data_IF_500170679766
#
_entry.id   IF_500170679766
#
_cell.length_a   1.000
_cell.length_b   1.000
_cell.length_c   1.000
_cell.angle_alpha   90.00
_cell.angle_beta   90.00
_cell.angle_gamma   90.00
#
_symmetry.space_group_name_H-M   'P 1'
#
loop_
_entity.id
_entity.type
_entity.pdbx_description
1 polymer ?
#
# COMPACT_ATOMS: atom_id res chain seq x y z
N UNK A 1 15.71 -1.12 21.22
CA UNK A 1 14.68 -1.45 20.95
C UNK A 1 13.31 -2.36 21.27
N UNK A 2 13.96 -3.08 22.37
CA UNK A 2 13.00 -3.74 23.87
C UNK A 2 11.72 -3.35 24.20
N UNK A 3 12.39 -1.72 24.94
CA UNK A 3 11.35 -0.99 25.24
C UNK A 3 10.43 -0.29 24.10
N UNK A 4 10.74 -0.39 23.49
CA UNK A 4 9.91 0.34 22.37
C UNK A 4 8.89 -0.74 22.03
N UNK A 5 9.08 -1.97 21.37
CA UNK A 5 8.71 -2.99 21.32
C UNK A 5 7.01 -3.45 22.14
N UNK A 6 7.79 -3.09 23.69
CA UNK A 6 6.69 -3.24 24.43
C UNK A 6 5.67 -2.01 25.25
N UNK A 7 5.49 -0.79 24.48
CA UNK A 7 4.90 0.02 24.35
C UNK A 7 4.18 0.98 23.44
N UNK A 8 4.15 0.09 22.25
CA UNK A 8 3.51 0.66 21.08
C UNK A 8 2.62 -0.36 20.21
N UNK A 9 1.45 0.23 20.05
CA UNK A 9 -0.10 -0.45 19.22
C UNK A 9 0.43 -1.34 18.30
N UNK A 10 1.69 -0.58 17.43
CA UNK A 10 2.05 -0.78 16.24
C UNK A 10 3.60 -0.34 16.25
N UNK A 11 4.52 -1.51 16.11
CA UNK A 11 5.62 -1.91 15.68
C UNK A 11 5.88 -2.64 14.28
N UNK A 12 6.97 -1.08 13.89
CA UNK A 12 6.98 -1.45 12.17
C UNK A 12 8.79 -1.69 12.27
N UNK A 13 9.01 -2.96 11.09
CA UNK A 13 10.84 -3.13 11.40
C UNK A 13 11.33 -2.84 9.59
N UNK A 14 11.46 -2.39 9.13
CA UNK A 14 12.56 -2.20 7.83
C UNK A 14 13.37 -2.56 8.13
N UNK A 15 14.25 -3.98 7.60
CA UNK A 15 15.64 -3.99 7.31
C UNK A 15 15.42 -5.58 6.90
N UNK A 16 17.43 -5.53 7.41
CA UNK A 16 17.78 -7.00 6.98
C UNK A 16 17.60 -8.06 8.62
N UNK A 17 16.88 -9.47 7.86
CA UNK A 17 16.27 -10.33 8.94
C UNK A 17 17.67 -10.61 10.09
N UNK A 18 18.86 -10.43 9.70
CA UNK A 18 20.06 -10.73 10.66
C UNK A 18 20.49 -9.80 11.16
N UNK A 19 20.16 -8.47 11.20
CA UNK A 19 19.62 -7.16 11.51
C UNK A 19 19.27 -7.61 13.34
N UNK A 20 17.94 -7.60 12.90
CA UNK A 20 16.05 -8.32 13.87
C UNK A 20 17.42 -9.00 14.55
N UNK A 21 17.63 -10.14 14.13
CA UNK A 21 17.47 -11.32 15.22
C UNK A 21 19.44 -11.29 15.67
N UNK A 22 20.36 -11.12 14.95
CA UNK A 22 21.85 -10.70 15.71
C UNK A 22 22.11 -9.74 16.67
N UNK A 23 21.85 -8.89 16.03
CA UNK A 23 21.71 -7.33 16.63
C UNK A 23 20.96 -7.03 17.57
N UNK A 24 19.66 -6.56 17.49
CA UNK A 24 18.42 -6.90 18.37
C UNK A 24 17.78 -7.89 18.89
N UNK A 25 18.67 -8.93 18.90
CA UNK A 25 17.96 -10.50 19.73
C UNK A 25 16.52 -10.00 19.58
N UNK A 26 15.74 -9.96 18.58
CA UNK A 26 14.22 -10.23 18.15
C UNK A 26 14.41 -11.58 17.74
N UNK A 27 13.63 -12.45 17.84
CA UNK A 27 12.54 -12.28 18.89
C UNK A 27 12.69 -12.68 20.53
N UNK A 28 14.11 -13.43 20.89
CA UNK A 28 14.55 -13.80 21.66
C UNK A 28 13.96 -13.04 23.41
N UNK A 29 13.58 -11.72 23.37
CA UNK A 29 13.01 -11.28 24.69
C UNK A 29 11.94 -12.27 24.84
N UNK A 30 11.79 -12.36 26.22
CA UNK A 30 10.19 -13.15 27.29
C UNK A 30 9.78 -12.10 27.69
N UNK A 31 9.84 -10.86 27.86
CA UNK A 31 8.49 -9.87 28.38
C UNK A 31 7.77 -10.38 27.44
N UNK A 32 6.01 -10.27 28.57
CA UNK A 32 4.83 -9.74 27.65
C UNK A 32 4.83 -8.19 26.89
N UNK A 33 4.30 -8.63 25.40
CA UNK A 33 4.11 -7.62 25.20
C UNK A 33 2.59 -7.12 25.24
N UNK A 34 2.58 -5.71 25.43
CA UNK A 34 1.35 -4.70 24.87
C UNK A 34 0.36 -5.96 23.74
N UNK A 35 -1.18 -5.43 23.55
CA UNK A 35 -1.55 -5.97 22.56
C UNK A 35 -1.21 -5.22 21.13
N UNK A 36 -0.26 -5.06 20.48
CA UNK A 36 -0.06 -4.79 19.16
C UNK A 36 -0.34 -5.51 17.83
N UNK A 37 0.45 -4.73 16.91
CA UNK A 37 0.46 -5.23 15.65
C UNK A 37 2.05 -4.93 15.57
N UNK A 38 2.31 -6.08 14.94
CA UNK A 38 3.84 -6.16 14.23
C UNK A 38 4.12 -6.54 12.93
N UNK A 39 4.88 -5.75 12.53
CA UNK A 39 4.88 -5.69 11.20
C UNK A 39 6.21 -6.20 10.34
N UNK A 40 6.66 -6.89 10.05
CA UNK A 40 8.23 -6.87 9.69
C UNK A 40 8.38 -7.28 8.67
N UNK A 41 8.65 -6.00 7.55
CA UNK A 41 8.99 -5.82 6.10
C UNK A 41 11.18 -6.34 6.54
N UNK A 42 11.00 -7.77 6.19
CA UNK A 42 12.10 -8.31 6.16
C UNK A 42 11.91 -9.74 5.49
N UNK A 43 12.92 -9.96 4.75
CA UNK A 43 12.77 -11.62 3.73
C UNK A 43 12.79 -12.27 5.23
N UNK A 44 11.73 -13.47 4.50
CA UNK A 44 11.64 -14.62 5.61
C UNK A 44 11.43 -15.17 6.98
N UNK A 45 10.87 -13.31 7.25
CA UNK A 45 10.90 -13.16 8.72
C UNK A 45 9.24 -13.39 9.30
N UNK A 46 8.27 -14.02 8.65
CA UNK A 46 6.99 -14.66 8.92
C UNK A 46 7.41 -16.18 9.00
N UNK A 47 7.96 -16.86 9.66
CA UNK A 47 7.99 -17.88 10.40
C UNK A 47 7.69 -18.68 12.00
N UNK A 48 7.47 -19.88 12.10
CA UNK A 48 7.72 -20.28 13.47
C UNK A 48 8.56 -19.48 14.37
N UNK A 49 9.63 -20.15 14.34
CA UNK A 49 10.40 -19.41 15.20
C UNK A 49 10.52 -17.80 15.47
N UNK A 50 9.97 -17.20 14.67
CA UNK A 50 10.31 -15.41 14.85
C UNK A 50 9.13 -14.98 15.11
N UNK A 51 7.70 -15.70 14.31
CA UNK A 51 6.41 -15.10 15.11
C UNK A 51 5.58 -15.68 15.82
N UNK A 52 5.98 -17.09 16.29
CA UNK A 52 5.29 -17.74 17.03
C UNK A 52 5.37 -17.28 18.69
N UNK A 53 6.86 -16.78 19.12
CA UNK A 53 7.37 -15.98 20.56
C UNK A 53 6.44 -14.36 20.57
N UNK A 54 6.36 -14.12 19.74
CA UNK A 54 5.69 -12.55 19.36
C UNK A 54 3.93 -13.05 19.68
N UNK A 55 3.52 -14.01 19.17
CA UNK A 55 2.05 -14.34 19.60
C UNK A 55 1.98 -14.45 21.25
N UNK A 56 2.33 -15.68 21.01
CA UNK A 56 2.54 -16.16 22.74
C UNK A 56 2.42 -15.17 23.87
N UNK A 57 3.61 -14.05 23.36
CA UNK A 57 3.73 -12.50 24.53
C UNK A 57 2.96 -11.96 24.06
N UNK A 58 1.83 -11.85 23.45
CA UNK A 58 0.33 -10.93 23.51
C UNK A 58 0.12 -10.13 22.05
N UNK A 59 1.27 -10.17 21.07
CA UNK A 59 1.14 -9.79 19.88
C UNK A 59 -0.79 -9.75 19.28
N UNK A 60 -1.37 -9.10 18.79
CA UNK A 60 -2.84 -9.01 18.18
C UNK A 60 -2.28 -9.65 16.80
N UNK A 61 -1.31 -9.60 16.01
CA UNK A 61 -0.88 -9.94 14.87
C UNK A 61 0.79 -10.10 14.73
N UNK A 62 1.02 -10.63 13.59
CA UNK A 62 2.46 -10.31 12.93
C UNK A 62 2.27 -10.90 11.68
N UNK A 63 2.82 -9.39 10.92
CA UNK A 63 2.58 -9.49 9.59
C UNK A 63 3.88 -9.13 9.06
N UNK A 64 4.37 -9.99 8.13
CA UNK A 64 5.89 -10.48 7.16
C UNK A 64 5.92 -11.14 5.97
N UNK A 65 6.97 -11.59 5.59
CA UNK A 65 6.95 -12.36 4.81
C UNK A 65 8.04 -13.37 4.79
N UNK A 66 7.11 -14.27 3.82
CA UNK A 66 7.74 -16.03 4.00
C UNK A 66 8.88 -16.14 2.55
N UNK A 67 8.89 -15.20 2.09
CA UNK A 67 10.06 -15.26 1.34
C UNK A 67 10.91 -14.21 0.73
N UNK A 68 11.71 -13.96 0.21
CA UNK A 68 12.63 -13.19 -0.23
C UNK A 68 11.78 -11.86 -1.58
N UNK A 69 12.07 -10.87 -0.96
CA UNK A 69 11.39 -9.81 -2.16
C UNK A 69 12.72 -8.41 -1.87
N UNK A 70 12.28 -7.68 -2.85
CA UNK A 70 12.87 -6.28 -2.71
C UNK A 70 12.76 -5.52 -2.11
N UNK A 71 13.66 -4.42 -1.13
CA UNK A 71 13.21 -4.00 -0.40
C UNK A 71 12.47 -2.51 -0.87
N UNK A 72 12.09 -1.69 -2.01
CA UNK A 72 11.66 -0.93 -3.11
C UNK A 72 10.04 -2.04 -3.00
N UNK A 73 9.94 -3.01 -3.18
CA UNK A 73 8.62 -3.65 -3.47
C UNK A 73 8.17 -3.92 -2.04
N UNK A 74 8.84 -3.81 -1.29
CA UNK A 74 8.48 -4.31 0.44
C UNK A 74 7.97 -2.97 1.02
N UNK A 75 8.68 -1.95 0.79
CA UNK A 75 8.25 -0.43 1.34
C UNK A 75 6.97 -0.06 0.51
N UNK A 76 6.26 -0.32 -0.53
CA UNK A 76 5.52 -0.02 -1.56
C UNK A 76 4.43 -0.80 -1.14
N UNK A 77 4.71 -1.93 -0.77
CA UNK A 77 3.11 -2.93 0.38
C UNK A 77 3.03 -2.07 1.79
N UNK A 78 4.34 -1.94 2.69
CA UNK A 78 4.14 -1.23 3.67
C UNK A 78 3.36 0.07 3.72
N UNK A 79 3.97 1.22 2.84
CA UNK A 79 2.98 2.18 2.81
C UNK A 79 1.34 1.93 2.62
N UNK A 80 0.94 0.93 1.56
CA UNK A 80 0.11 0.75 0.97
C UNK A 80 -0.73 -0.03 2.11
N UNK A 81 0.02 -0.97 2.77
CA UNK A 81 -0.53 -1.51 4.14
C UNK A 81 -1.45 -0.40 5.07
N UNK A 82 -0.43 0.46 5.40
CA UNK A 82 -0.95 1.60 6.07
C UNK A 82 -1.37 2.29 6.16
N UNK A 83 -1.74 3.31 4.92
CA UNK A 83 -2.31 3.92 3.89
C UNK A 83 -4.01 3.23 4.37
N UNK A 84 -4.25 2.05 3.98
CA UNK A 84 -5.42 1.57 3.85
C UNK A 84 -6.37 1.40 5.83
N UNK A 85 -5.32 1.16 6.64
CA UNK A 85 -5.44 1.04 8.17
C UNK A 85 -5.63 2.60 8.46
N UNK A 86 -5.20 3.17 8.32
CA UNK A 86 -5.26 4.94 8.77
C UNK A 86 -5.66 6.06 8.07
N UNK A 87 -6.01 5.50 6.42
CA UNK A 87 -6.69 6.37 5.85
C UNK A 87 -8.42 5.44 5.45
N UNK A 88 -8.21 4.74 4.95
CA UNK A 88 -9.53 4.07 4.28
C UNK A 88 -10.42 3.20 5.40
N UNK A 89 -9.83 2.75 6.98
CA UNK A 89 -10.54 2.63 7.94
C UNK A 89 -10.55 0.66 7.95
N UNK A 90 -9.72 0.28 6.95
CA UNK A 90 -9.73 -1.05 6.59
C UNK A 90 -9.55 -1.77 8.12
N UNK A 91 -9.91 -3.00 7.99
CA UNK A 91 -9.05 -3.87 9.35
C UNK A 91 -8.01 -4.24 8.62
N UNK A 92 -6.94 -5.52 9.80
CA UNK A 92 -5.73 -5.66 9.07
C UNK A 92 -5.98 -6.76 7.81
N UNK A 93 -6.93 -7.35 7.95
CA UNK A 93 -7.27 -8.32 6.38
C UNK A 93 -7.53 -7.24 5.28
N UNK A 94 -8.01 -6.37 5.62
CA UNK A 94 -8.64 -5.37 4.06
C UNK A 94 -7.44 -4.62 4.27
N UNK A 95 -6.44 -3.99 4.89
CA UNK A 95 -5.35 -3.94 4.55
C UNK A 95 -4.42 -4.50 4.04
N UNK A 96 -3.96 -5.78 4.44
CA UNK A 96 -3.42 -6.73 3.57
C UNK A 96 -3.89 -6.83 2.33
N UNK A 97 -4.97 -6.44 1.80
CA UNK A 97 -5.52 -7.26 0.44
C UNK A 97 -5.36 -5.70 -0.47
N UNK A 98 -5.87 -4.57 0.34
CA UNK A 98 -5.73 -3.34 -0.50
C UNK A 98 -4.03 -3.28 -1.05
N UNK A 99 -2.81 -3.43 0.08
CA UNK A 99 -1.96 -3.72 -0.45
C UNK A 99 -1.42 -4.62 -1.64
N UNK A 100 -1.95 -5.72 -1.22
CA UNK A 100 -1.64 -7.17 -2.72
C UNK A 100 -2.69 -6.07 -3.94
N UNK A 101 -3.46 -5.85 -3.74
CA UNK A 101 -3.91 -5.45 -5.06
C UNK A 101 -3.37 -3.81 -5.90
N UNK A 102 -2.70 -3.28 -4.69
CA UNK A 102 -2.09 -2.05 -5.05
C UNK A 102 -0.68 -3.08 -5.86
N UNK A 103 0.05 -3.56 -5.48
CA UNK A 103 0.92 -3.94 -5.90
C UNK A 103 0.97 -4.99 -7.62
N UNK A 104 -0.16 -5.70 -7.94
CA UNK A 104 -0.96 -6.27 -8.24
C UNK A 104 -0.93 -5.09 -9.68
N UNK A 105 -2.05 -4.33 -9.43
CA UNK A 105 -2.24 -2.69 -10.01
C UNK A 105 -1.09 -1.98 -10.69
N UNK A 106 -0.09 -2.08 -9.75
CA UNK A 106 1.39 -1.36 -10.06
C UNK A 106 1.72 -1.75 -11.26
N UNK A 107 1.98 -3.52 -11.23
CA UNK A 107 2.53 -4.36 -12.31
C UNK A 107 2.11 -3.90 -13.67
N UNK A 108 0.61 -4.05 -13.98
CA UNK A 108 -0.18 -4.12 -14.91
C UNK A 108 0.32 -2.54 -15.31
N UNK A 109 0.42 -1.31 -14.49
CA UNK A 109 0.51 0.04 -14.91
C UNK A 109 1.82 0.08 -15.33
N UNK A 110 2.75 -0.28 -14.87
CA UNK A 110 4.24 -0.07 -15.24
C UNK A 110 4.15 -0.82 -16.33
N UNK A 111 3.63 -1.80 -16.73
CA UNK A 111 3.84 -2.36 -17.73
C UNK A 111 3.34 -2.07 -19.10
N UNK A 112 2.00 -1.05 -18.61
CA UNK A 112 1.26 -0.04 -19.76
C UNK A 112 2.20 1.28 -19.76
N UNK A 113 2.64 1.98 -18.52
CA UNK A 113 3.58 2.98 -18.82
C UNK A 113 4.71 2.88 -19.53
N UNK A 114 5.47 1.53 -19.61
CA UNK A 114 6.91 1.42 -19.70
C UNK A 114 7.08 0.44 -20.86
N UNK A 115 6.24 -0.41 -21.45
CA UNK A 115 6.27 -1.24 -22.40
C UNK A 115 7.68 -2.26 -22.09
N UNK A 116 8.24 -2.51 -23.48
CA UNK A 116 9.25 -3.08 -23.30
C UNK A 116 10.33 -2.70 -22.06
N UNK A 117 10.43 -1.48 -21.84
CA UNK A 117 11.13 -1.09 -20.90
C UNK A 117 11.07 -1.99 -19.08
N UNK A 118 9.68 -2.04 -18.87
CA UNK A 118 8.81 -2.88 -18.29
C UNK A 118 9.97 -3.87 -17.24
N UNK A 119 10.41 -3.86 -16.37
CA UNK A 119 11.68 -4.59 -15.78
C UNK A 119 10.52 -5.04 -14.39
N UNK A 120 11.42 -6.37 -14.08
CA UNK A 120 11.27 -6.74 -12.56
C UNK A 120 9.78 -6.71 -12.60
N UNK A 121 8.48 -6.97 -13.44
CA UNK A 121 7.45 -7.53 -13.22
C UNK A 121 7.23 -8.35 -12.28
N UNK A 122 7.78 -9.84 -12.49
CA UNK A 122 7.51 -10.80 -11.27
C UNK A 122 7.97 -10.60 -9.84
N UNK A 123 9.04 -9.12 -9.74
CA UNK A 123 9.31 -9.33 -8.18
C UNK A 123 8.21 -8.29 -7.33
N UNK A 124 7.43 -7.42 -8.39
CA UNK A 124 6.37 -6.71 -7.48
C UNK A 124 4.83 -7.96 -7.08
N UNK A 125 5.06 -8.62 -8.24
CA UNK A 125 4.25 -9.85 -8.10
C UNK A 125 4.61 -11.00 -6.83
N UNK A 126 5.80 -11.33 -6.30
CA UNK A 126 6.48 -12.13 -5.67
C UNK A 126 5.76 -11.00 -4.37
N UNK A 127 6.13 -10.23 -4.26
CA UNK A 127 6.01 -8.97 -3.21
C UNK A 127 4.79 -9.31 -2.86
N UNK A 128 3.43 -8.76 -3.74
CA UNK A 128 1.98 -8.84 -3.50
C UNK A 128 2.23 -10.24 -2.67
N UNK A 129 2.22 -11.34 -3.23
CA UNK A 129 2.28 -12.61 -2.59
C UNK A 129 2.48 -12.89 -1.17
N UNK A 130 4.17 -12.63 -1.09
CA UNK A 130 4.90 -12.86 -0.22
C UNK A 130 4.44 -12.12 1.18
N UNK A 131 3.87 -11.49 1.42
CA UNK A 131 3.37 -10.34 3.02
C UNK A 131 2.09 -11.40 3.54
N UNK A 132 2.19 -11.92 4.74
CA UNK A 132 0.71 -12.84 5.39
C UNK A 132 0.40 -12.03 6.74
N UNK A 133 -0.43 -12.22 7.14
CA UNK A 133 -0.71 -12.03 8.40
C UNK A 133 -0.96 -13.26 9.18
N UNK A 134 -0.76 -13.18 10.45
CA UNK A 134 -0.49 -14.52 11.45
C UNK A 134 -1.45 -13.61 13.18
N UNK A 135 -2.79 -13.82 12.79
CA UNK A 135 -3.24 -13.20 13.75
C UNK A 135 -4.85 -12.93 13.24
N UNK A 136 -5.70 -12.21 14.16
CA UNK A 136 -7.35 -11.95 13.98
C UNK A 136 -7.28 -10.67 12.42
N UNK A 137 -7.88 -11.49 11.44
CA UNK A 137 -7.72 -10.27 10.09
C UNK A 137 -9.12 -9.44 9.86
N UNK A 138 -9.73 -9.65 11.25
CA UNK A 138 -11.30 -8.71 11.46
C UNK A 138 -10.51 -7.50 12.34
N UNK A 139 -9.76 -7.76 12.96
CA UNK A 139 -9.45 -6.40 13.93
C UNK A 139 -9.57 -5.47 13.19
N UNK A 140 -9.13 -4.18 13.69
CA UNK A 140 -9.32 -3.17 13.34
C UNK A 140 -8.46 -2.42 14.43
N UNK A 141 -7.19 -1.70 14.66
CA UNK A 141 -6.66 -1.31 15.63
C UNK A 141 -7.22 0.74 15.84
N UNK A 142 -7.32 0.45 17.17
CA UNK A 142 -7.89 2.33 17.43
C UNK A 142 -7.29 3.01 16.95
N UNK A 143 -8.22 3.81 16.67
CA UNK A 143 -7.40 5.18 15.62
C UNK A 143 -7.29 6.21 16.87
N UNK A 144 -6.29 7.50 17.09
CA UNK A 144 -6.00 7.84 17.80
C UNK A 144 -6.75 8.90 17.16
N UNK A 145 -7.48 10.23 17.74
CA UNK A 145 -7.99 11.35 16.63
C UNK A 145 -7.05 11.90 15.98
N UNK A 146 -7.30 12.47 14.57
CA UNK A 146 -7.05 13.34 13.66
C UNK A 146 -5.81 14.59 14.54
N UNK A 147 -4.91 15.11 14.46
CA UNK A 147 -4.33 15.92 14.46
C UNK A 147 -5.06 17.28 14.16
N UNK A 148 -4.93 18.50 14.91
CA UNK A 148 -5.80 19.38 13.85
C UNK A 148 -4.61 19.96 12.59
N UNK A 149 -3.57 19.65 12.34
CA UNK A 149 -2.57 20.38 11.53
C UNK A 149 -2.38 19.07 10.19
N UNK A 150 -3.38 17.87 10.61
CA UNK A 150 -3.58 16.78 9.39
C UNK A 150 -3.92 17.05 8.25
N UNK A 151 -3.34 16.80 7.27
CA UNK A 151 -3.66 16.98 5.67
C UNK A 151 -4.64 16.42 5.18
N UNK A 152 -5.18 17.10 4.47
CA UNK A 152 -6.58 16.14 3.59
C UNK A 152 -6.33 14.84 2.56
N UNK A 153 -6.48 13.66 2.96
CA UNK A 153 -5.82 12.56 2.19
C UNK A 153 -6.70 12.32 0.70
N UNK A 154 -5.74 11.74 -0.35
CA UNK A 154 -6.24 11.62 -1.68
C UNK A 154 -7.98 10.51 -0.77
N UNK A 155 -9.17 11.03 -1.52
CA UNK A 155 -10.31 10.33 -1.32
C UNK A 155 -10.61 9.84 -2.77
N UNK A 156 -11.85 8.92 -2.40
CA UNK A 156 -12.53 8.65 -3.28
C UNK A 156 -14.27 8.60 -3.42
N UNK A 157 -15.01 8.99 -4.21
CA UNK A 157 -16.32 8.90 -4.65
C UNK A 157 -17.19 8.42 -5.64
N UNK A 158 -18.47 7.47 -5.55
CA UNK A 158 -19.05 6.82 -6.53
C UNK A 158 -20.42 7.67 -6.60
N UNK A 159 -20.59 8.60 -7.66
CA UNK A 159 -21.94 9.33 -7.66
C UNK A 159 -22.71 8.59 -8.84
N UNK A 160 -23.87 7.67 -9.03
CA UNK A 160 -24.55 7.19 -9.88
C UNK A 160 -23.41 6.53 -10.66
N UNK A 161 -23.11 7.01 -11.84
CA UNK A 161 -22.00 6.44 -12.98
C UNK A 161 -20.50 7.33 -12.78
N UNK A 162 -20.46 7.56 -11.98
CA UNK A 162 -19.08 8.40 -11.88
C UNK A 162 -18.28 8.03 -10.82
N UNK A 163 -16.97 8.14 -10.71
CA UNK A 163 -16.49 7.44 -9.94
C UNK A 163 -15.03 8.77 -10.03
N UNK A 164 -15.11 9.80 -8.93
CA UNK A 164 -14.23 10.60 -8.25
C UNK A 164 -13.15 10.76 -7.50
N UNK A 165 -11.66 10.87 -7.86
CA UNK A 165 -10.76 10.61 -7.15
C UNK A 165 -10.25 12.04 -6.74
N UNK A 166 -10.34 12.76 -5.61
CA UNK A 166 -10.22 13.75 -5.33
C UNK A 166 -8.41 14.22 -4.67
N UNK A 167 -8.17 14.66 -5.22
CA UNK A 167 -6.43 15.35 -5.03
C UNK A 167 -6.30 16.08 -4.11
N UNK A 168 -5.71 15.94 -2.60
CA UNK A 168 -5.97 17.55 -1.56
C UNK A 168 -4.26 18.04 -2.18
N UNK A 169 -5.02 19.28 -1.66
CA UNK A 169 -3.98 20.68 -2.63
C UNK A 169 -2.74 20.53 -1.69
N UNK A 170 -2.55 20.22 -0.60
CA UNK A 170 -0.99 20.14 0.02
C UNK A 170 -0.70 18.89 0.40
N UNK A 171 0.61 18.34 -0.17
CA UNK A 171 1.45 17.30 -0.36
C UNK A 171 1.91 17.27 1.14
N UNK A 172 2.73 16.20 1.22
CA UNK A 172 4.05 16.18 2.22
C UNK A 172 5.62 17.04 2.23
N UNK A 173 6.12 16.99 2.84
CA UNK A 173 7.53 17.96 2.71
C UNK A 173 8.22 16.70 1.94
N UNK A 174 8.83 16.84 0.98
CA UNK A 174 9.64 15.84 0.01
C UNK A 174 10.99 15.73 0.91
N UNK A 175 11.26 14.80 0.65
CA UNK A 175 12.44 13.74 1.02
C UNK A 175 13.46 13.54 -0.62
N UNK A 176 15.12 14.16 0.18
CA UNK A 176 15.63 13.47 -0.98
C UNK A 176 17.09 13.26 -0.57
N UNK A 177 17.61 11.95 -1.19
CA UNK A 177 18.68 11.52 -1.14
C UNK A 177 19.83 10.55 -2.05
N UNK A 178 20.77 10.83 -2.20
CA UNK A 178 21.33 10.13 -3.05
C UNK A 178 21.27 10.39 -4.64
N UNK A 179 20.36 11.39 -5.27
CA UNK A 179 19.86 11.42 -6.16
C UNK A 179 18.28 10.83 -6.22
N UNK A 180 17.91 10.62 -5.48
CA UNK A 180 16.16 10.29 -5.39
C UNK A 180 15.61 11.36 -4.27
N UNK A 181 14.44 11.79 -5.59
CA UNK A 181 13.71 12.48 -4.66
C UNK A 181 12.03 12.00 -4.48
N UNK A 182 11.63 12.08 -3.30
CA UNK A 182 9.87 11.37 -3.35
C UNK A 182 9.35 12.91 -2.40
N UNK A 183 8.23 13.06 -3.13
CA UNK A 183 7.08 13.97 -2.68
C UNK A 183 5.77 13.29 -2.67
N UNK A 184 4.74 13.34 -1.86
CA UNK A 184 3.74 12.11 -1.66
C UNK A 184 2.29 13.22 -1.18
N UNK A 185 1.47 12.36 -1.92
CA UNK A 185 -0.59 13.58 -1.01
C UNK A 185 -0.26 12.27 0.04
N UNK A 186 -0.91 12.69 1.06
CA UNK A 186 -1.62 11.80 2.36
C UNK A 186 -2.41 10.99 1.62
N UNK A 187 -2.30 9.91 1.82
CA UNK A 187 -2.87 8.29 1.34
C UNK A 187 -2.63 8.30 -0.05
N UNK A 188 -1.95 8.86 -1.09
CA UNK A 188 -1.07 8.43 -1.71
C UNK A 188 0.21 7.37 -1.80
N UNK A 189 -0.43 6.39 -2.91
CA UNK A 189 0.89 5.27 -3.04
C UNK A 189 2.28 5.64 -3.35
N UNK A 190 3.25 4.96 -2.98
CA UNK A 190 4.44 4.80 -4.31
C UNK A 190 4.91 3.70 -4.54
N UNK A 191 5.55 3.54 -5.26
CA UNK A 191 6.16 2.17 -6.02
C UNK A 191 7.61 2.32 -6.59
N UNK A 192 8.08 1.66 -7.02
CA UNK A 192 9.97 1.56 -7.91
C UNK A 192 9.43 2.40 -9.13
N UNK A 193 8.35 3.11 -9.86
CA UNK A 193 8.52 3.66 -10.81
C UNK A 193 9.31 5.56 -10.65
N UNK A 194 10.52 5.44 -11.91
CA UNK A 194 11.00 6.64 -11.32
C UNK A 194 10.70 7.84 -12.78
N UNK A 195 10.70 8.83 -12.70
CA UNK A 195 10.75 9.78 -13.40
C UNK A 195 12.02 10.49 -13.18
N UNK A 196 12.45 11.77 -14.40
CA UNK A 196 13.78 12.39 -14.91
C UNK A 196 12.77 13.62 -15.29
N UNK A 197 13.51 14.52 -14.52
CA UNK A 197 12.96 15.94 -15.10
C UNK A 197 14.21 16.08 -16.20
N UNK A 198 14.15 17.44 -17.23
CA UNK A 198 15.07 17.44 -18.26
C UNK A 198 15.85 18.36 -17.69
N UNK A 199 17.12 17.71 -17.78
CA UNK A 199 18.37 18.29 -17.37
C UNK A 199 18.80 18.42 -15.93
N UNK A 200 17.50 17.35 -15.32
CA UNK A 200 18.41 17.06 -13.75
C UNK A 200 18.64 15.61 -13.72
N UNK A 201 19.68 15.57 -12.67
CA UNK A 201 20.45 14.41 -12.43
C UNK A 201 19.16 13.44 -11.31
N UNK A 202 18.88 13.83 -10.59
CA UNK A 202 17.54 13.71 -9.67
C UNK A 202 16.45 13.03 -10.22
N UNK A 203 16.24 12.14 -9.78
CA UNK A 203 15.09 10.72 -10.18
C UNK A 203 13.92 10.71 -8.89
N UNK A 204 13.02 11.33 -9.77
CA UNK A 204 11.83 11.39 -8.58
C UNK A 204 11.08 10.02 -8.59
N UNK A 205 10.38 9.74 -7.42
CA UNK A 205 9.77 8.69 -7.29
C UNK A 205 7.95 9.14 -7.69
N UNK A 206 7.01 8.38 -8.94
CA UNK A 206 5.97 8.76 -9.03
C UNK A 206 5.27 8.14 -7.76
N UNK A 207 3.87 9.77 -7.98
CA UNK A 207 2.83 9.09 -6.68
C UNK A 207 1.62 8.73 -7.35
N UNK A 208 1.25 7.81 -6.95
CA UNK A 208 -0.02 7.15 -7.81
C UNK A 208 -1.85 7.37 -6.60
N UNK A 209 -2.36 7.59 -7.30
CA UNK A 209 -3.82 7.34 -7.01
C UNK A 209 -4.64 6.08 -6.76
N UNK A 210 -4.61 5.47 -5.56
CA UNK A 210 -4.76 4.39 -5.55
C UNK A 210 -6.97 3.53 -4.88
N UNK A 211 -7.55 3.72 -5.54
CA UNK A 211 -8.43 2.85 -4.88
C UNK A 211 -9.67 2.09 -4.66
N UNK A 212 -9.67 1.81 -3.58
CA UNK A 212 -10.98 0.37 -3.68
C UNK A 212 -12.18 0.57 -3.90
N UNK A 213 -13.14 0.83 -4.89
CA UNK A 213 -14.63 1.31 -5.16
C UNK A 213 -15.31 -0.09 -5.11
N UNK A 214 -16.62 0.17 -3.99
CA UNK A 214 -17.58 -0.96 -4.15
C UNK A 214 -18.55 -0.03 -5.27
N UNK A 215 -19.08 -1.01 -5.67
CA UNK A 215 -19.79 -0.86 -7.11
C UNK A 215 -20.77 -1.77 -7.38
N UNK A 216 -21.63 -1.73 -6.18
CA UNK A 216 -23.15 -2.64 -5.97
C UNK A 216 -23.93 -2.86 -6.88
N UNK A 217 -23.83 -1.61 -8.33
CA UNK A 217 -25.28 -1.62 -9.18
C UNK A 217 -23.98 -2.82 -10.33
N UNK A 218 -23.14 -3.03 -10.56
CA UNK A 218 -22.69 -4.20 -11.20
C UNK A 218 -23.40 -5.87 -10.93
N UNK A 219 -24.18 -6.08 -12.13
CA UNK A 219 -24.68 -7.41 -11.89
C UNK A 219 -23.54 -8.47 -12.37
N UNK A 220 -24.19 -9.58 -11.55
CA UNK A 220 -23.14 -10.69 -11.49
C UNK A 220 -22.72 -11.36 -12.82
N UNK A 221 -21.67 -11.56 -13.01
CA UNK A 221 -20.67 -11.88 -14.50
C UNK A 221 -20.45 -10.62 -15.50
N UNK A 222 -21.08 -9.68 -14.70
CA UNK A 222 -20.95 -8.48 -15.72
C UNK A 222 -19.62 -7.34 -15.24
N UNK A 223 -18.84 -7.33 -15.90
CA UNK A 223 -17.76 -6.73 -15.43
C UNK A 223 -17.46 -4.86 -15.80
N UNK A 224 -17.21 -3.88 -14.89
CA UNK A 224 -16.94 -2.82 -14.68
C UNK A 224 -16.03 -2.22 -15.99
N UNK A 225 -16.81 -1.49 -16.83
CA UNK A 225 -15.98 -0.87 -17.84
C UNK A 225 -16.19 0.80 -17.44
N UNK A 226 -14.90 1.26 -17.19
CA UNK A 226 -14.39 2.44 -16.78
C UNK A 226 -14.01 3.48 -18.19
N UNK A 227 -13.94 4.67 -17.83
CA UNK A 227 -13.68 5.71 -19.14
C UNK A 227 -13.49 6.92 -18.67
N UNK A 228 -12.26 7.48 -19.13
CA UNK A 228 -11.70 9.07 -18.73
C UNK A 228 -11.58 9.75 -19.64
N UNK A 229 -10.86 11.22 -19.27
CA UNK A 229 -10.26 12.07 -19.98
C UNK A 229 -8.41 11.56 -19.41
N UNK A 230 -8.23 11.02 -18.47
CA UNK A 230 -7.15 10.29 -18.63
C UNK A 230 -6.87 9.19 -19.31
N UNK A 231 -5.45 9.37 -20.05
CA UNK A 231 -4.96 8.19 -21.13
C UNK A 231 -4.92 7.20 -20.22
N UNK A 232 -5.41 5.91 -21.35
CA UNK A 232 -5.73 4.92 -20.67
C UNK A 232 -4.67 4.19 -20.50
N UNK A 233 -3.30 4.98 -20.86
CA UNK A 233 -2.06 4.28 -20.58
C UNK A 233 -1.35 4.82 -18.76
N UNK A 234 -2.19 5.56 -18.74
CA UNK A 234 -1.82 6.14 -17.27
C UNK A 234 -2.74 5.61 -16.09
N UNK A 235 -3.85 4.86 -16.26
CA UNK A 235 -4.22 4.00 -15.05
C UNK A 235 -4.81 2.28 -16.03
N UNK A 236 -4.84 1.61 -14.54
CA UNK A 236 -5.26 0.36 -14.78
C UNK A 236 -6.66 0.04 -13.70
N UNK A 237 -7.20 -0.82 -14.04
CA UNK A 237 -8.83 -1.11 -13.13
C UNK A 237 -8.76 -2.97 -13.20
N UNK A 238 -9.48 -3.28 -11.91
CA UNK A 238 -9.51 -4.63 -11.87
C UNK A 238 -10.70 -5.48 -11.26
N UNK A 239 -11.31 -5.75 -11.37
CA UNK A 239 -12.32 -6.13 -10.73
C UNK A 239 -12.75 -7.46 -10.22
N UNK A 240 -12.69 -7.56 -9.18
CA UNK A 240 -13.22 -8.33 -7.71
C UNK A 240 -15.13 -8.83 -7.92
N UNK A 241 -15.67 -9.41 -8.31
CA UNK A 241 -16.93 -10.08 -8.74
C UNK A 241 -17.14 -10.55 -7.27
N UNK A 242 -16.98 -11.19 -6.98
CA UNK A 242 -16.97 -11.86 -5.37
C UNK A 242 -17.46 -10.46 -4.54
N UNK A 243 -16.82 -9.54 -4.39
CA UNK A 243 -16.85 -8.34 -3.19
C UNK A 243 -17.68 -7.05 -3.89
N UNK A 244 -18.12 -7.25 -5.38
CA UNK A 244 -18.02 -6.30 -6.37
C UNK A 244 -17.54 -4.90 -5.87
N UNK A 245 -16.23 -4.94 -6.23
CA UNK A 245 -14.97 -3.90 -5.90
C UNK A 245 -14.17 -4.19 -7.01
N UNK A 246 -13.99 -2.90 -7.38
CA UNK A 246 -12.92 -2.42 -8.73
C UNK A 246 -12.04 -1.91 -7.68
N UNK A 247 -10.35 -2.10 -8.19
CA UNK A 247 -9.44 -1.66 -8.14
C UNK A 247 -8.58 -0.48 -9.15
N UNK A 248 -9.09 0.29 -8.71
CA UNK A 248 -8.23 1.58 -9.85
C UNK A 248 -6.83 1.74 -9.21
N UNK A 249 -6.17 2.47 -10.03
CA UNK A 249 -4.99 2.33 -9.75
C UNK A 249 -4.36 3.33 -11.12
N UNK A 250 -4.15 4.77 -10.42
CA UNK A 250 -3.68 6.09 -11.99
C UNK A 250 -2.55 6.55 -11.14
N UNK A 251 -1.47 6.93 -12.75
CA UNK A 251 -0.20 7.58 -12.63
C UNK A 251 -1.03 8.92 -12.76
N UNK A 252 -0.88 9.85 -11.68
CA UNK A 252 -1.72 11.80 -12.13
C UNK A 252 -1.01 12.53 -13.15
N UNK A 253 -1.11 12.56 -13.93
CA UNK A 253 -0.27 13.98 -14.75
C UNK A 253 0.10 15.24 -14.22
N UNK A 254 0.69 16.02 -14.42
CA UNK A 254 0.63 17.84 -14.00
C UNK A 254 -0.51 18.33 -13.99
N UNK A 255 -1.36 18.23 -14.83
CA UNK A 255 -2.34 18.90 -15.47
C UNK A 255 -3.72 18.02 -14.49
N UNK A 256 -3.79 17.32 -14.26
CA UNK A 256 -4.74 16.19 -12.60
C UNK A 256 -4.61 16.95 -11.36
N UNK A 257 -4.85 18.30 -11.24
CA UNK A 257 -4.78 18.65 -10.10
C UNK A 257 -5.82 18.40 -8.58
N UNK A 258 -6.71 18.64 -9.07
CA UNK A 258 -7.64 18.64 -8.20
C UNK A 258 -8.85 17.31 -7.89
N UNK A 259 -9.09 16.94 -9.38
CA UNK A 259 -9.88 15.50 -9.70
C UNK A 259 -9.43 15.01 -10.67
N UNK A 260 -9.48 13.47 -10.42
CA UNK A 260 -9.88 12.68 -11.97
C UNK A 260 -10.74 11.53 -11.29
N UNK A 261 -11.79 12.08 -12.70
CA UNK A 261 -12.94 11.42 -13.37
C UNK A 261 -13.32 10.46 -13.99
N UNK A 262 -13.77 9.13 -13.54
CA UNK A 262 -14.31 8.06 -14.63
C UNK A 262 -15.64 8.00 -14.75
N UNK A 263 -16.39 7.40 -15.55
CA UNK A 263 -17.70 6.89 -15.86
C UNK A 263 -17.11 5.48 -15.60
N UNK A 264 -18.61 5.08 -15.23
CA UNK A 264 -19.00 3.63 -14.83
C UNK A 264 -19.66 3.04 -15.63
N UNK A 265 -19.70 2.45 -16.71
CA UNK A 265 -19.93 1.73 -17.54
C UNK A 265 -20.78 0.17 -16.84
N UNK A 266 -21.65 0.11 -16.30
CA UNK A 266 -22.30 -1.29 -15.74
C UNK A 266 -22.60 -2.36 -16.67
N UNK A 267 -23.20 -2.10 -17.76
CA UNK A 267 -23.35 -3.48 -18.72
C UNK A 267 -22.45 -4.00 -19.71
N UNK A 268 -21.59 -3.57 -19.27
CA UNK A 268 -20.29 -4.06 -20.00
C UNK A 268 -19.67 -3.78 -21.25
#
# INVERSE_FOLDING_TARGET
>A
MQQLLSSQDIFLWEGHYRTMVDRYEMPKWTEPLQPGLIFLQSCLALNEKEAQPLLRRGALGVIGSSTRMYSASGGAFTLAFFNAMNYDNQPLGGSLRQAKNFLLQYVLLKEKLLEDKAKLGGANIRSAWAFTLWGDPTLKLPRPPAPPDSLTPVRHKVHGNTLVLTLPETVYDGVKKKGYQAQNWPNARMAGLLRKEIGEDDRFLVPFLFAEVHLPKARPGVTPRLTSKVPAKHWVFSWDERRRCGYLLVAPRPRDEREVRFHIDYDG
#
